data_IF_052222471854
#
_entry.id   IF_052222471854
#
_cell.length_a   1.000
_cell.length_b   1.000
_cell.length_c   1.000
_cell.angle_alpha   90.00
_cell.angle_beta   90.00
_cell.angle_gamma   90.00
#
_symmetry.space_group_name_H-M   'P 1'
#
loop_
_entity.id
_entity.type
_entity.pdbx_description
1 polymer ?
#
# COMPACT_ATOMS: atom_id res chain seq x y z
N UNK A 1 15.55 11.14 4.39
CA UNK A 1 16.15 11.13 5.49
C UNK A 1 15.56 12.04 6.67
N UNK A 2 16.01 11.82 7.80
CA UNK A 2 15.94 11.81 9.33
C UNK A 2 16.76 13.51 9.37
N UNK A 3 15.96 14.34 9.77
CA UNK A 3 16.51 15.59 9.99
C UNK A 3 17.44 15.78 11.85
N UNK A 4 16.52 15.43 12.58
CA UNK A 4 16.99 15.84 14.03
C UNK A 4 15.49 14.45 14.62
N UNK A 5 16.31 14.76 15.71
CA UNK A 5 15.13 13.45 17.04
C UNK A 5 15.33 14.71 17.97
N UNK A 6 13.71 14.96 18.26
CA UNK A 6 13.18 15.81 19.42
C UNK A 6 12.89 14.94 20.85
N UNK A 7 13.21 15.21 21.68
CA UNK A 7 13.06 13.74 22.88
C UNK A 7 12.05 14.97 23.98
N UNK A 8 11.10 15.07 24.81
CA UNK A 8 10.94 15.38 25.65
C UNK A 8 11.91 15.08 27.15
N UNK A 9 11.57 16.74 27.45
CA UNK A 9 12.78 16.61 28.78
C UNK A 9 11.88 16.21 30.04
N UNK A 10 12.47 15.27 30.82
CA UNK A 10 11.67 14.47 32.17
C UNK A 10 10.61 13.80 31.66
N UNK A 11 10.46 12.88 30.53
CA UNK A 11 9.92 12.00 29.69
C UNK A 11 10.46 10.67 30.66
N UNK A 12 9.68 9.83 31.16
CA UNK A 12 10.42 8.48 31.68
C UNK A 12 10.46 7.24 29.97
N UNK A 13 12.28 7.56 29.91
CA UNK A 13 12.57 6.34 28.49
C UNK A 13 12.17 4.96 28.83
N UNK A 14 11.33 4.78 28.21
CA UNK A 14 10.76 3.23 27.81
C UNK A 14 12.10 2.75 26.84
N UNK A 15 11.95 1.28 26.38
CA UNK A 15 12.69 0.92 25.74
C UNK A 15 12.89 0.92 23.93
N UNK A 16 11.53 1.84 24.02
CA UNK A 16 11.67 2.43 22.55
C UNK A 16 12.26 3.50 22.54
N UNK A 17 12.08 4.49 23.30
CA UNK A 17 12.98 5.76 23.27
C UNK A 17 14.20 5.44 23.45
N UNK A 18 14.77 4.37 24.22
CA UNK A 18 16.40 3.90 24.56
C UNK A 18 16.90 3.48 23.18
N UNK A 19 16.18 2.93 22.14
CA UNK A 19 16.32 2.43 20.98
C UNK A 19 16.49 3.36 20.09
N UNK A 20 15.49 4.36 19.64
CA UNK A 20 15.17 5.49 18.90
C UNK A 20 16.60 6.30 19.41
N UNK A 21 17.05 6.16 20.61
CA UNK A 21 18.11 7.54 20.88
C UNK A 21 19.73 7.00 20.23
N UNK A 22 19.74 5.40 20.53
CA UNK A 22 20.79 4.78 19.98
C UNK A 22 20.48 4.89 18.86
N UNK A 23 19.71 4.54 18.12
CA UNK A 23 19.72 4.75 16.36
C UNK A 23 20.14 5.57 15.72
N UNK A 24 19.68 6.82 16.73
CA UNK A 24 20.22 8.24 16.23
C UNK A 24 20.96 8.86 16.32
N UNK A 25 21.95 7.80 17.29
CA UNK A 25 23.44 8.24 17.54
C UNK A 25 24.54 7.34 16.68
N UNK A 26 23.76 6.46 16.09
CA UNK A 26 24.77 5.76 15.39
C UNK A 26 24.49 6.07 13.77
N UNK A 27 23.27 6.88 13.57
CA UNK A 27 22.72 7.19 11.86
C UNK A 27 23.60 8.86 12.48
N UNK A 28 23.91 9.11 13.07
CA UNK A 28 24.58 10.68 13.15
C UNK A 28 22.92 11.70 12.98
N UNK A 29 22.28 11.23 13.51
CA UNK A 29 20.99 12.10 13.22
C UNK A 29 21.47 13.40 14.99
N UNK A 30 20.95 14.39 14.32
CA UNK A 30 20.74 15.25 15.35
C UNK A 30 19.72 15.24 16.56
N UNK A 31 20.61 15.28 17.88
CA UNK A 31 19.69 14.96 18.72
C UNK A 31 19.01 16.31 19.97
N UNK A 32 17.85 16.63 19.57
CA UNK A 32 17.72 18.16 20.58
C UNK A 32 16.50 17.20 21.86
N UNK A 33 16.97 18.17 22.63
CA UNK A 33 15.72 18.36 23.77
C UNK A 33 14.91 19.49 24.24
N UNK A 34 13.20 18.80 24.61
CA UNK A 34 12.69 20.01 24.27
C UNK A 34 11.36 20.18 25.13
N UNK A 35 10.51 21.41 25.80
CA UNK A 35 9.47 21.01 26.40
C UNK A 35 8.48 19.90 25.77
N UNK A 36 7.53 19.79 26.57
CA UNK A 36 6.33 18.86 25.96
C UNK A 36 5.45 19.72 24.83
N UNK A 37 5.78 21.14 24.79
CA UNK A 37 4.95 22.39 24.41
C UNK A 37 5.35 22.36 23.08
N UNK A 38 7.03 22.02 23.13
CA UNK A 38 7.67 22.38 21.58
C UNK A 38 7.12 20.79 20.54
N UNK A 39 7.37 19.57 21.41
CA UNK A 39 6.70 18.75 20.62
C UNK A 39 5.74 18.74 20.22
N UNK A 40 4.48 18.98 21.42
CA UNK A 40 3.35 19.59 20.63
C UNK A 40 3.24 20.44 19.08
N UNK A 41 3.73 21.59 19.23
CA UNK A 41 3.84 22.29 17.66
C UNK A 41 4.74 21.34 16.43
N UNK A 42 5.69 20.41 16.50
CA UNK A 42 6.37 19.90 16.15
C UNK A 42 5.67 18.52 15.33
N UNK A 43 5.19 18.26 16.13
CA UNK A 43 3.90 17.20 15.86
C UNK A 43 2.79 17.69 15.01
N UNK A 44 2.58 18.77 14.80
CA UNK A 44 1.14 19.19 14.71
C UNK A 44 0.08 18.99 15.32
N UNK A 45 0.55 19.11 17.35
CA UNK A 45 -0.53 18.27 17.70
C UNK A 45 -0.86 16.90 17.36
N UNK A 46 0.06 16.14 16.92
CA UNK A 46 0.16 14.46 16.80
C UNK A 46 0.39 14.16 18.38
N UNK A 47 -0.12 13.00 18.42
CA UNK A 47 0.28 11.94 19.59
C UNK A 47 1.46 11.35 19.45
N UNK A 48 2.56 12.05 20.54
CA UNK A 48 4.17 11.87 19.98
C UNK A 48 4.95 10.71 21.12
N UNK A 49 4.34 10.97 22.25
CA UNK A 49 4.85 9.74 23.06
C UNK A 49 5.91 10.46 23.58
N UNK A 50 6.25 11.43 23.80
CA UNK A 50 7.77 12.10 24.16
C UNK A 50 8.73 12.19 23.41
N UNK A 51 8.47 11.52 21.93
CA UNK A 51 9.62 11.36 20.98
C UNK A 51 8.98 12.08 19.54
N UNK A 52 9.25 12.74 18.90
CA UNK A 52 9.56 13.44 17.54
C UNK A 52 10.73 13.44 16.82
N UNK A 53 10.57 12.59 15.52
CA UNK A 53 11.38 12.65 14.40
C UNK A 53 11.25 13.41 13.37
N UNK A 54 11.78 14.32 13.54
CA UNK A 54 11.66 15.62 12.16
C UNK A 54 12.38 14.64 10.84
N UNK A 55 11.83 14.75 9.35
CA UNK A 55 12.01 14.42 8.29
C UNK A 55 12.26 14.97 6.94
N UNK A 56 12.45 15.11 6.13
CA UNK A 56 12.87 15.88 5.04
C UNK A 56 11.27 15.47 4.47
N UNK A 57 10.86 16.77 3.39
CA UNK A 57 9.68 16.47 2.79
C UNK A 57 9.77 15.36 2.02
N UNK A 58 8.81 14.50 1.27
CA UNK A 58 8.57 13.40 1.01
C UNK A 58 9.12 13.42 -0.43
N UNK A 59 10.42 12.94 -1.13
CA UNK A 59 10.76 12.93 -2.43
C UNK A 59 9.91 11.87 -3.38
N UNK A 60 8.91 12.75 -4.05
CA UNK A 60 8.19 11.47 -4.90
C UNK A 60 9.53 11.25 -6.36
N UNK A 61 9.05 9.59 -6.63
CA UNK A 61 9.74 9.25 -7.75
C UNK A 61 8.82 9.37 -9.28
N UNK A 62 9.88 9.17 -10.28
CA UNK A 62 9.62 8.65 -11.72
C UNK A 62 8.35 7.45 -11.47
N UNK A 63 7.72 7.94 -12.47
CA UNK A 63 6.75 6.57 -12.58
C UNK A 63 7.50 5.39 -13.37
N UNK A 64 8.52 5.47 -13.74
CA UNK A 64 9.32 4.97 -14.31
C UNK A 64 9.92 3.49 -13.44
N UNK A 65 10.58 4.45 -11.85
CA UNK A 65 10.62 3.88 -10.76
C UNK A 65 9.80 2.71 -10.33
N UNK A 66 8.39 3.81 -10.42
CA UNK A 66 7.37 3.05 -9.80
C UNK A 66 7.06 1.43 -10.03
N UNK A 67 6.96 1.72 -11.37
CA UNK A 67 6.75 0.63 -12.75
C UNK A 67 7.75 -0.44 -12.83
N UNK A 68 8.73 -1.09 -11.89
CA UNK A 68 9.67 -1.88 -12.26
C UNK A 68 9.02 -3.07 -12.09
N UNK A 69 7.99 -3.49 -10.98
CA UNK A 69 7.93 -4.73 -10.83
C UNK A 69 6.61 -5.32 -11.48
N UNK A 70 5.74 -6.01 -10.99
CA UNK A 70 4.71 -6.69 -12.00
C UNK A 70 3.46 -6.62 -10.55
N UNK A 71 3.13 -5.64 -10.02
CA UNK A 71 2.22 -5.11 -9.35
C UNK A 71 2.74 -3.87 -8.69
N UNK A 72 1.77 -2.78 -9.04
CA UNK A 72 1.69 -1.34 -8.75
C UNK A 72 0.13 -0.95 -8.67
N UNK A 73 0.47 0.21 -7.70
CA UNK A 73 -1.12 0.53 -6.94
C UNK A 73 -1.73 2.24 -7.54
N UNK A 74 -2.39 2.14 -7.69
CA UNK A 74 -3.05 3.53 -8.26
C UNK A 74 -4.15 4.01 -7.23
N UNK A 75 -4.20 5.18 -6.92
CA UNK A 75 -5.06 5.96 -5.57
C UNK A 75 -6.19 6.70 -6.30
N UNK A 76 -6.66 7.03 -6.67
CA UNK A 76 -7.90 7.89 -7.16
C UNK A 76 -8.93 8.57 -6.42
N UNK A 77 -8.56 9.81 -6.19
CA UNK A 77 -9.41 10.59 -5.22
C UNK A 77 -9.50 10.10 -4.05
N UNK A 78 -8.08 9.11 -3.55
CA UNK A 78 -7.87 9.16 -1.91
C UNK A 78 -7.78 10.70 -0.86
N UNK A 79 -8.51 10.88 -0.26
CA UNK A 79 -8.15 12.37 -0.08
C UNK A 79 -7.43 12.61 1.74
N UNK A 80 -7.83 11.04 2.08
CA UNK A 80 -7.37 10.56 3.79
C UNK A 80 -6.04 10.45 3.80
N UNK A 81 -4.74 11.04 4.07
CA UNK A 81 -3.67 10.62 4.75
C UNK A 81 -3.24 9.64 5.68
N UNK A 82 -4.23 8.86 6.24
CA UNK A 82 -4.40 7.80 6.98
C UNK A 82 -4.38 6.64 5.70
N UNK A 83 -5.53 6.74 4.90
CA UNK A 83 -5.58 5.84 4.27
C UNK A 83 -4.65 5.20 3.25
N UNK A 84 -3.90 6.37 2.26
CA UNK A 84 -2.73 6.31 1.86
C UNK A 84 -1.65 5.63 2.66
N UNK A 85 -1.62 6.11 3.85
CA UNK A 85 -0.35 5.34 4.91
C UNK A 85 -0.94 3.94 4.95
N UNK A 86 -1.87 3.70 5.51
CA UNK A 86 -2.28 2.17 5.54
C UNK A 86 -1.93 1.29 4.11
N UNK A 87 -2.68 2.27 2.54
CA UNK A 87 -2.76 1.32 1.72
C UNK A 87 -1.03 1.19 1.25
N UNK A 88 -0.36 2.06 1.73
CA UNK A 88 1.45 2.04 1.68
C UNK A 88 1.76 0.98 2.12
N UNK A 89 1.52 0.64 3.47
CA UNK A 89 2.02 -0.68 4.16
C UNK A 89 1.50 -1.99 3.62
N UNK A 90 0.08 -2.22 3.02
CA UNK A 90 -0.33 -3.19 2.71
C UNK A 90 0.34 -3.24 1.34
N UNK A 91 0.26 -2.71 0.26
CA UNK A 91 0.91 -2.45 -0.70
C UNK A 91 2.62 -3.35 -0.83
N UNK A 92 3.13 -2.71 0.23
CA UNK A 92 4.74 -2.60 0.32
C UNK A 92 4.58 -4.29 0.86
N UNK A 93 3.30 -5.15 1.44
CA UNK A 93 3.62 -5.76 2.01
C UNK A 93 3.49 -7.46 1.43
N UNK A 94 2.39 -7.20 0.30
CA UNK A 94 2.40 -7.56 -1.12
C UNK A 94 2.79 -7.80 -1.96
N UNK A 95 4.05 -7.28 -1.85
CA UNK A 95 4.82 -6.80 -3.26
C UNK A 95 4.98 -6.06 -4.08
N UNK A 96 3.63 -5.14 -3.79
CA UNK A 96 3.50 -4.13 -4.83
C UNK A 96 5.24 -3.19 -5.20
N UNK A 97 5.69 -2.87 -6.58
CA UNK A 97 6.82 -2.09 -6.79
C UNK A 97 6.45 -0.16 -6.40
N UNK A 98 5.26 0.02 -6.02
CA UNK A 98 5.26 1.24 -5.56
C UNK A 98 3.97 1.86 -5.84
N UNK A 99 3.39 2.97 -5.45
CA UNK A 99 2.61 3.96 -5.75
C UNK A 99 2.30 5.27 -6.52
N UNK A 100 1.28 4.92 -6.87
CA UNK A 100 0.74 5.97 -7.83
C UNK A 100 0.16 7.35 -7.66
N UNK A 101 0.02 8.61 -7.36
CA UNK A 101 -1.01 9.53 -6.43
C UNK A 101 -1.34 10.57 -7.78
N UNK A 102 -2.48 10.87 -8.04
CA UNK A 102 -2.59 12.18 -8.32
C UNK A 102 -1.99 13.46 -8.15
N UNK A 103 -2.15 14.59 -8.73
CA UNK A 103 -1.34 15.74 -7.71
C UNK A 103 -2.39 16.53 -7.24
N UNK A 104 -3.36 16.07 -7.33
CA UNK A 104 -4.36 17.34 -7.37
C UNK A 104 -5.85 15.97 -7.18
N UNK A 105 -6.15 16.55 -6.08
CA UNK A 105 -7.54 15.63 -5.53
C UNK A 105 -7.31 14.42 -4.49
N UNK A 106 -6.02 14.46 -3.65
CA UNK A 106 -5.43 13.04 -3.52
C UNK A 106 -4.40 13.70 -2.03
N UNK A 107 -4.33 12.92 -1.34
CA UNK A 107 -3.97 13.14 -0.43
C UNK A 107 -1.71 13.33 -0.48
N UNK A 108 -1.06 13.88 -0.31
CA UNK A 108 0.38 13.88 -0.73
C UNK A 108 0.54 12.43 1.00
N UNK A 109 1.92 12.69 0.43
CA UNK A 109 3.01 11.94 1.57
C UNK A 109 3.12 12.94 2.92
N UNK A 110 2.21 12.92 3.91
CA UNK A 110 2.56 13.43 5.10
C UNK A 110 3.30 12.91 6.38
N UNK A 111 3.25 13.26 7.66
CA UNK A 111 3.67 13.02 8.83
C UNK A 111 2.59 11.38 9.18
N UNK A 112 1.04 12.23 9.02
CA UNK A 112 0.06 10.98 8.95
C UNK A 112 0.03 9.97 8.02
N UNK A 113 0.52 9.96 7.13
CA UNK A 113 0.68 8.98 6.06
C UNK A 113 1.95 7.96 6.66
N UNK A 114 3.06 8.78 6.77
CA UNK A 114 4.62 8.45 7.51
C UNK A 114 4.27 7.09 8.60
N UNK A 115 3.17 8.02 10.00
CA UNK A 115 2.97 7.28 10.73
C UNK A 115 2.19 6.10 10.49
N UNK A 116 0.88 6.07 9.31
CA UNK A 116 0.48 4.82 9.48
C UNK A 116 0.85 3.80 8.34
N UNK A 117 1.76 4.38 7.65
CA UNK A 117 2.42 3.18 6.86
C UNK A 117 3.59 2.02 7.45
N UNK A 118 3.78 2.39 8.92
CA UNK A 118 4.90 1.81 9.49
C UNK A 118 5.74 1.19 9.26
N UNK A 119 6.60 2.50 8.42
CA UNK A 119 7.99 2.41 7.70
C UNK A 119 8.16 1.79 6.19
N UNK A 120 6.49 1.43 5.60
CA UNK A 120 6.70 1.22 4.22
C UNK A 120 7.14 2.62 3.40
N UNK A 121 6.61 3.44 3.65
CA UNK A 121 7.09 4.35 3.09
C UNK A 121 8.26 4.91 2.83
N UNK A 122 9.01 4.70 3.61
CA UNK A 122 10.67 4.72 3.37
C UNK A 122 11.48 3.74 1.90
N UNK A 123 10.41 2.42 1.97
CA UNK A 123 11.16 1.59 0.98
C UNK A 123 10.23 1.40 -0.02
N UNK A 124 8.86 2.07 -0.23
CA UNK A 124 7.78 1.77 -1.48
C UNK A 124 8.21 3.01 -2.29
N UNK A 125 8.86 3.21 -3.40
CA UNK A 125 8.50 4.54 -4.02
C UNK A 125 6.95 5.33 -4.45
N UNK A 126 6.76 5.88 -4.30
CA UNK A 126 5.76 7.06 -4.81
C UNK A 126 5.70 7.79 -6.13
N UNK A 127 5.21 7.99 -6.95
CA UNK A 127 4.69 8.40 -8.04
C UNK A 127 3.86 9.16 -7.61
N UNK A 128 3.56 11.25 -8.25
CA UNK A 128 2.98 11.63 -8.25
C UNK A 128 2.34 12.04 -9.86
N UNK A 129 1.18 12.04 -10.32
CA UNK A 129 0.95 11.95 -11.93
C UNK A 129 0.06 13.20 -11.79
N UNK A 130 -0.12 13.84 -12.88
CA UNK A 130 -0.89 15.04 -13.31
C UNK A 130 -2.09 14.59 -13.86
N UNK A 131 -2.57 13.11 -14.34
CA UNK A 131 -3.97 12.71 -14.64
C UNK A 131 -3.43 10.95 -14.61
N UNK A 132 -4.50 10.69 -13.42
CA UNK A 132 -4.23 9.11 -13.90
C UNK A 132 -4.71 8.27 -14.61
N UNK A 133 -5.70 8.60 -15.43
CA UNK A 133 -6.30 7.86 -16.68
C UNK A 133 -5.40 7.74 -17.87
N UNK A 134 -4.51 8.79 -18.31
CA UNK A 134 -3.65 9.08 -19.00
C UNK A 134 -2.22 8.33 -18.49
N UNK A 135 -2.11 7.96 -17.31
CA UNK A 135 -1.17 7.46 -16.84
C UNK A 135 -1.21 5.36 -17.08
N UNK A 136 -2.55 5.08 -16.52
CA UNK A 136 -3.09 3.91 -17.30
C UNK A 136 -3.31 3.76 -18.47
N UNK A 137 -2.95 4.47 -19.22
CA UNK A 137 -3.30 4.42 -20.87
C UNK A 137 -1.33 4.05 -21.09
N UNK A 138 -1.19 5.01 -20.38
CA UNK A 138 0.53 4.70 -20.76
C UNK A 138 1.30 3.07 -20.21
N UNK A 139 0.71 2.84 -19.05
CA UNK A 139 1.03 1.19 -18.11
C UNK A 139 0.69 0.37 -18.98
N UNK A 140 -0.73 0.54 -19.78
CA UNK A 140 -1.51 -0.42 -21.20
C UNK A 140 -0.43 -0.33 -22.04
N UNK A 141 0.25 0.60 -22.52
CA UNK A 141 1.55 0.78 -23.51
C UNK A 141 2.78 -0.26 -23.41
N UNK A 142 2.89 -0.31 -22.18
CA UNK A 142 4.19 -0.89 -21.21
C UNK A 142 3.31 -2.23 -20.67
N UNK A 143 2.26 -3.08 -21.29
CA UNK A 143 1.88 -4.24 -21.31
C UNK A 143 1.33 -4.28 -19.35
N UNK A 144 1.00 -3.42 -19.07
CA UNK A 144 0.12 -3.94 -17.63
C UNK A 144 -1.13 -3.74 -18.03
N UNK A 145 -2.21 -4.53 -17.12
CA UNK A 145 -2.96 -4.93 -17.18
C UNK A 145 -3.92 -4.26 -15.86
N UNK A 146 -4.96 -3.40 -16.21
CA UNK A 146 -5.37 -2.59 -15.32
C UNK A 146 -6.36 -2.91 -14.87
N UNK A 147 -6.63 -3.20 -13.30
CA UNK A 147 -8.25 -3.73 -12.02
C UNK A 147 -8.30 -2.69 -11.41
N UNK A 148 -9.58 -2.18 -11.90
CA UNK A 148 -10.48 -0.98 -10.88
C UNK A 148 -11.15 -1.73 -9.70
N UNK A 149 -10.97 -1.41 -8.72
CA UNK A 149 -12.16 -1.97 -7.42
C UNK A 149 -13.23 -0.76 -7.74
N UNK A 150 -14.19 -1.36 -8.04
CA UNK A 150 -16.12 -1.00 -7.60
C UNK A 150 -16.88 -1.77 -6.91
N UNK A 151 -17.23 -1.07 -5.90
CA UNK A 151 -18.11 -1.99 -4.77
C UNK A 151 -19.33 -2.41 -5.95
N UNK A 152 -19.94 -1.98 -6.73
CA UNK A 152 -21.09 -2.17 -7.73
C UNK A 152 -20.45 -3.48 -8.89
N UNK A 153 -19.25 -3.82 -9.01
CA UNK A 153 -18.63 -4.70 -9.97
C UNK A 153 -19.47 -6.06 -9.30
N UNK A 154 -20.00 -7.14 -10.19
CA UNK A 154 -20.43 -8.00 -9.69
C UNK A 154 -18.85 -8.88 -9.99
N UNK A 155 -17.81 -9.02 -11.03
CA UNK A 155 -17.06 -9.51 -10.81
C UNK A 155 -15.96 -9.98 -9.54
N UNK A 156 -15.33 -11.25 -9.49
CA UNK A 156 -14.82 -10.95 -8.19
C UNK A 156 -12.92 -10.97 -8.68
N UNK A 157 -12.26 -10.87 -7.49
CA UNK A 157 -10.46 -11.09 -8.12
C UNK A 157 -10.53 -12.29 -8.59
N UNK A 158 -11.56 -13.55 -7.99
CA UNK A 158 -10.83 -14.52 -8.10
C UNK A 158 -11.78 -14.88 -9.78
N UNK A 159 -12.67 -14.57 -10.37
CA UNK A 159 -13.33 -14.64 -11.48
C UNK A 159 -12.10 -13.98 -12.96
N UNK A 160 -11.30 -13.44 -12.27
CA UNK A 160 -10.24 -12.96 -13.67
C UNK A 160 -9.15 -14.60 -13.72
N UNK A 161 -8.52 -14.38 -14.86
CA UNK A 161 -7.70 -15.28 -15.23
C UNK A 161 -6.44 -15.32 -14.62
N UNK A 162 -6.12 -16.57 -13.93
CA UNK A 162 -4.86 -16.50 -13.66
C UNK A 162 -3.75 -16.09 -13.89
N UNK A 163 -3.35 -15.89 -15.14
CA UNK A 163 -2.33 -15.56 -16.76
C UNK A 163 -2.66 -13.92 -16.12
N UNK A 164 -4.06 -13.20 -16.30
CA UNK A 164 -3.81 -11.70 -16.02
C UNK A 164 -3.45 -11.39 -14.28
N UNK A 165 -3.88 -12.19 -13.59
CA UNK A 165 -3.45 -11.80 -12.00
C UNK A 165 -1.72 -12.16 -11.74
N UNK A 166 -0.74 -13.19 -12.78
CA UNK A 166 0.24 -13.36 -12.70
C UNK A 166 1.11 -12.46 -13.43
N UNK A 167 0.66 -11.55 -14.40
CA UNK A 167 1.42 -10.46 -15.25
C UNK A 167 1.29 -9.25 -14.51
N UNK A 168 1.82 -8.30 -15.25
CA UNK A 168 1.88 -6.65 -14.53
C UNK A 168 0.65 -6.17 -14.48
N UNK A 169 0.39 -5.90 -13.28
CA UNK A 169 -0.86 -5.65 -12.62
C UNK A 169 -0.89 -4.20 -12.20
N UNK A 170 -1.67 -3.22 -12.44
CA UNK A 170 -2.03 -1.68 -12.15
C UNK A 170 -2.99 -1.95 -11.33
N UNK A 171 -3.15 -2.26 -9.77
CA UNK A 171 -4.51 -1.89 -9.12
C UNK A 171 -4.92 -0.75 -8.49
N UNK A 172 -5.66 -0.71 -9.23
CA UNK A 172 -7.08 1.27 -9.19
C UNK A 172 -7.68 1.19 -8.38
N UNK A 173 -7.82 1.69 -7.11
CA UNK A 173 -8.97 2.23 -5.98
C UNK A 173 -9.06 3.41 -5.76
N UNK A 174 -10.52 3.36 -5.83
CA UNK A 174 -11.05 4.59 -5.69
C UNK A 174 -11.28 5.32 -4.27
N UNK A 175 -11.90 6.59 -4.15
CA UNK A 175 -12.18 6.94 -2.64
C UNK A 175 -13.09 6.41 -2.26
N UNK A 176 -13.58 7.02 -0.78
CA UNK A 176 -14.54 6.29 -0.03
C UNK A 176 -15.71 6.75 -0.38
N UNK A 177 -16.49 5.91 -0.42
CA UNK A 177 -18.20 6.33 -0.95
C UNK A 177 -18.93 6.74 -2.47
N UNK A 178 -17.73 7.08 -3.15
CA UNK A 178 -17.40 7.77 -4.44
C UNK A 178 -16.50 6.60 -5.81
N UNK A 179 -16.10 5.95 -5.26
CA UNK A 179 -15.49 4.85 -5.72
C UNK A 179 -14.23 5.72 -6.79
N UNK A 180 -13.79 5.02 -7.79
CA UNK A 180 -13.02 5.21 -8.82
C UNK A 180 -13.97 6.40 -9.53
N UNK A 181 -13.10 7.82 -10.25
CA UNK A 181 -13.60 8.26 -11.13
C UNK A 181 -14.13 7.66 -12.32
N UNK A 182 -15.32 8.24 -13.33
CA UNK A 182 -16.06 7.80 -14.51
C UNK A 182 -15.14 7.55 -15.18
N UNK A 183 -14.02 8.43 -15.78
CA UNK A 183 -13.13 8.07 -16.49
C UNK A 183 -11.62 7.13 -16.55
N UNK A 184 -11.49 7.36 -15.46
CA UNK A 184 -10.62 6.03 -14.46
C UNK A 184 -11.38 4.80 -14.67
N UNK A 185 -12.58 4.42 -14.32
CA UNK A 185 -13.33 3.32 -14.13
C UNK A 185 -13.37 2.76 -15.97
N UNK A 186 -13.75 3.31 -16.59
CA UNK A 186 -13.62 3.40 -18.06
C UNK A 186 -12.56 2.70 -18.44
N UNK A 187 -11.44 3.35 -18.18
CA UNK A 187 -10.01 3.06 -18.64
C UNK A 187 -9.67 1.82 -18.06
N UNK A 188 -10.14 1.42 -17.08
CA UNK A 188 -9.79 -0.12 -16.36
C UNK A 188 -9.81 -1.04 -17.53
N UNK A 189 -8.92 -2.21 -17.43
CA UNK A 189 -9.66 -3.53 -18.27
C UNK A 189 -10.57 -4.19 -17.75
N UNK A 190 -10.68 -4.87 -16.23
CA UNK A 190 -11.51 -5.34 -15.29
C UNK A 190 -11.72 -4.26 -14.41
N UNK A 191 -13.10 -4.17 -13.92
CA UNK A 191 -13.37 -3.78 -12.76
C UNK A 191 -13.92 -5.23 -11.69
N UNK A 192 -13.58 -4.87 -10.33
CA UNK A 192 -13.94 -6.07 -9.66
C UNK A 192 -14.37 -5.70 -8.86
N UNK A 193 -15.23 -6.34 -7.56
CA UNK A 193 -15.90 -6.39 -6.60
C UNK A 193 -15.26 -7.04 -5.57
N UNK A 194 -15.47 -6.43 -3.93
CA UNK A 194 -15.32 -7.37 -3.16
C UNK A 194 -16.43 -8.11 -2.56
N UNK A 195 -16.59 -9.76 -2.76
CA UNK A 195 -17.94 -9.85 -2.44
C UNK A 195 -18.40 -9.62 -0.68
N UNK A 196 -19.77 -9.17 -0.68
CA UNK A 196 -19.95 -8.71 0.85
C UNK A 196 -21.23 -9.17 1.29
N UNK A 197 -21.99 -9.65 2.76
CA UNK A 197 -22.90 -9.68 2.50
C UNK A 197 -24.31 -8.56 2.20
N UNK A 198 -25.51 -9.21 2.28
CA UNK A 198 -26.41 -8.02 2.38
C UNK A 198 -26.64 -6.61 3.08
N UNK A 199 -26.89 -5.78 2.67
CA UNK A 199 -27.15 -4.68 3.65
C UNK A 199 -25.86 -3.80 3.91
N UNK A 200 -24.50 -4.33 3.64
CA UNK A 200 -23.37 -4.04 3.40
C UNK A 200 -22.79 -2.97 1.93
N UNK A 201 -22.79 -1.68 2.01
CA UNK A 201 -22.43 -1.09 0.49
C UNK A 201 -21.33 -0.79 0.58
N UNK A 202 -19.91 -0.24 1.47
CA UNK A 202 -18.80 -0.09 1.12
C UNK A 202 -17.90 -0.59 2.43
N UNK A 203 -16.69 -0.71 2.03
CA UNK A 203 -15.41 -0.97 2.74
C UNK A 203 -14.63 0.15 2.72
N UNK A 204 -13.71 0.76 3.93
CA UNK A 204 -12.74 1.31 4.12
C UNK A 204 -11.64 1.65 3.07
N UNK A 205 -11.29 2.26 1.76
CA UNK A 205 -10.67 1.87 1.00
C UNK A 205 -9.17 0.86 1.46
N UNK A 206 -8.63 1.34 2.77
CA UNK A 206 -7.07 0.58 2.99
C UNK A 206 -7.90 -0.96 3.33
N UNK A 207 -9.12 -1.07 4.00
CA UNK A 207 -9.05 -2.18 3.83
C UNK A 207 -9.62 -2.90 2.57
N UNK A 208 -9.79 -2.34 1.51
CA UNK A 208 -10.24 -3.01 0.41
C UNK A 208 -9.11 -3.33 -0.45
N UNK A 209 -7.81 -2.33 0.09
CA UNK A 209 -7.16 -2.25 -0.33
C UNK A 209 -6.42 -3.41 -0.08
N UNK A 210 -5.96 -3.98 1.02
CA UNK A 210 -5.57 -4.87 1.86
C UNK A 210 -6.00 -6.45 1.23
N UNK A 211 -7.20 -6.28 1.35
CA UNK A 211 -7.91 -7.99 0.85
C UNK A 211 -7.48 -8.10 -0.50
N UNK A 212 -8.03 -7.57 -1.64
CA UNK A 212 -7.48 -7.43 -2.64
C UNK A 212 -5.90 -7.61 -3.34
N UNK A 213 -5.17 -7.07 -2.44
CA UNK A 213 -3.23 -6.85 -2.50
C UNK A 213 -3.04 -8.59 -2.02
N UNK A 214 -4.00 -9.35 -0.71
CA UNK A 214 -3.84 -10.36 -0.61
C UNK A 214 -4.14 -11.78 -1.08
N UNK A 215 -5.39 -11.11 -1.86
CA UNK A 215 -6.40 -12.04 -2.87
C UNK A 215 -4.73 -12.38 -4.13
N UNK A 216 -4.37 -10.97 -4.43
CA UNK A 216 -3.58 -10.98 -5.57
C UNK A 216 -2.45 -12.20 -5.33
N UNK A 217 -1.74 -11.10 -4.61
CA UNK A 217 -0.48 -11.94 -3.38
C UNK A 217 -0.62 -13.74 -3.50
N UNK A 218 -1.65 -14.48 -2.71
CA UNK A 218 -2.14 -15.36 -2.73
C UNK A 218 -2.35 -16.24 -3.91
N UNK A 219 -2.74 -15.78 -5.26
CA UNK A 219 -3.18 -16.52 -6.32
C UNK A 219 -1.77 -16.95 -7.18
N UNK A 220 -1.02 -15.66 -6.88
CA UNK A 220 0.73 -15.57 -7.80
C UNK A 220 1.67 -16.65 -6.80
N UNK A 221 1.53 -16.66 -5.42
CA UNK A 221 1.97 -17.69 -4.98
C UNK A 221 1.60 -18.83 -5.19
N UNK A 222 0.26 -19.18 -5.55
CA UNK A 222 -0.63 -20.55 -5.54
C UNK A 222 0.43 -20.99 -7.62
N UNK A 223 0.45 -20.15 -8.13
CA UNK A 223 0.89 -20.28 -9.36
C UNK A 223 2.50 -20.84 -9.54
N UNK A 224 3.08 -20.29 -8.39
CA UNK A 224 4.37 -20.35 -8.32
C UNK A 224 4.93 -22.02 -7.41
N UNK A 225 3.95 -22.15 -6.81
CA UNK A 225 4.42 -23.28 -5.98
C UNK A 225 4.75 -24.47 -6.99
N UNK A 226 5.23 -25.65 -6.75
CA UNK A 226 6.40 -27.07 -7.17
C UNK A 226 4.42 -27.47 -7.48
N UNK A 227 4.16 -27.87 -8.71
CA UNK A 227 2.99 -28.89 -8.67
C UNK A 227 3.50 -30.39 -8.25
N UNK A 228 3.02 -30.56 -7.26
CA UNK A 228 3.28 -31.77 -6.19
C UNK A 228 3.06 -32.71 -7.31
N UNK A 229 4.14 -33.83 -7.70
CA UNK A 229 3.64 -34.90 -8.38
C UNK A 229 2.12 -35.59 -8.25
N UNK A 230 1.86 -36.06 -9.10
CA UNK A 230 0.15 -36.48 -8.45
C UNK A 230 0.66 -37.82 -7.47
N UNK A 231 -0.53 -38.21 -6.53
CA UNK A 231 0.31 -39.16 -5.26
C UNK A 231 -0.19 -40.57 -6.31
N UNK A 232 0.89 -41.05 -6.45
CA UNK A 232 0.65 -42.84 -6.90
C UNK A 232 0.50 -43.34 -6.04
N UNK A 233 -1.02 -43.27 -6.15
CA UNK A 233 -1.86 -44.52 -5.22
C UNK A 233 -1.31 -46.21 -6.21
N UNK A 234 -0.40 -46.82 -5.54
CA UNK A 234 -0.01 -48.03 -5.51
C UNK A 234 -1.44 -48.94 -4.96
N UNK A 235 -2.65 -49.31 -6.35
CA UNK A 235 -2.89 -49.90 -5.48
C UNK A 235 -3.10 -51.63 -5.18
N UNK A 236 -2.58 -52.23 -4.05
CA UNK A 236 -1.65 -53.05 -4.16
C UNK A 236 -3.18 -54.56 -3.50
N UNK A 237 -3.08 -54.99 -4.80
CA UNK A 237 -4.22 -55.92 -5.09
C UNK A 237 -3.98 -56.85 -4.03
N UNK A 238 -4.57 -57.20 -2.97
CA UNK A 238 -4.64 -58.40 -1.78
C UNK A 238 -5.16 -59.42 -2.50
N UNK A 239 -5.08 -60.79 -3.20
CA UNK A 239 -5.25 -61.97 -2.85
C UNK A 239 -5.75 -62.51 -1.83
N UNK A 240 -6.80 -62.40 -1.28
CA UNK A 240 -7.51 -63.22 -0.04
C UNK A 240 -7.67 -64.59 -0.64
N UNK A 241 -7.23 -65.75 0.74
CA UNK A 241 -6.95 -66.89 0.16
C UNK A 241 -8.14 -67.50 -0.34
#
# INVERSE_FOLDING_TARGET
PATGLYLQVRAEPDDRWRESLALAQELGIPVFEGARADLDELSHHGSHQGLVLAIKDYEYADLDTVATGNLVVLLDGITDTHNVGAIARSAAAFGSSGLILPSRRSAGITASAWKASAGALSRLPVARVTNLRSTIETLHGDGWMSIGLDARAETSISDIDDDVVGDRVALVLGSEGHGLSRLVAETCDFLIGIPMVDGQESLNASVAAGITLNAIFERRRQAQAPMEPPVRIELTTYRLP
#
